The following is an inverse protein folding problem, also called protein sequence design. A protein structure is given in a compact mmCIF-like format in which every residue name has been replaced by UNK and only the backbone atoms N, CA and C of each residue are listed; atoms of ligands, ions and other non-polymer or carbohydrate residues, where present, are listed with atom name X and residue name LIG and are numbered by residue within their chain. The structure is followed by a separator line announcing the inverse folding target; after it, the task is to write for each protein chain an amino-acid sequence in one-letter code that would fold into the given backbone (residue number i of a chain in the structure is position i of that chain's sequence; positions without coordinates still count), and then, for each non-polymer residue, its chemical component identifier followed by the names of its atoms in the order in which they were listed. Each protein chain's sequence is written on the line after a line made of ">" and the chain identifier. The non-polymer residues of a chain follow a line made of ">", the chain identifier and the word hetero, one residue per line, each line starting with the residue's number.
data_IF_389105216403
#
_entry.id   IF_389105216403
#
_cell.length_a   1.000
_cell.length_b   1.000
_cell.length_c   1.000
_cell.angle_alpha   90.00
_cell.angle_beta   90.00
_cell.angle_gamma   90.00
#
_symmetry.space_group_name_H-M   'P 1'
#
loop_
_entity.id
_entity.type
_entity.pdbx_description
1 polymer ?
#
# COMPACT_ATOMS: atom_id res chain seq x y z
N UNK A 1 7.84 10.75 -14.01
CA UNK A 1 7.33 9.96 -13.05
C UNK A 1 6.18 10.26 -12.72
N UNK A 2 5.27 10.03 -12.76
CA UNK A 2 3.51 10.64 -11.92
C UNK A 2 2.97 9.62 -11.48
N UNK A 3 3.37 9.41 -10.20
CA UNK A 3 2.48 8.61 -9.43
C UNK A 3 1.09 9.49 -8.81
N UNK A 4 0.13 8.48 -8.08
CA UNK A 4 -1.59 8.99 -7.92
C UNK A 4 -1.35 9.72 -6.73
N UNK A 5 0.02 9.57 -5.84
CA UNK A 5 0.49 10.70 -4.48
C UNK A 5 0.07 11.89 -4.86
N UNK A 6 0.51 12.63 -6.21
CA UNK A 6 0.02 14.10 -6.96
C UNK A 6 -1.47 14.51 -6.41
N UNK A 7 -2.14 13.61 -6.49
CA UNK A 7 -3.78 13.78 -5.58
C UNK A 7 -4.23 13.62 -4.74
N UNK A 8 -3.60 13.73 -3.38
CA UNK A 8 -3.45 13.37 -2.42
C UNK A 8 -2.73 14.01 -1.34
N UNK A 9 -2.80 14.61 -0.48
CA UNK A 9 -1.87 15.15 0.93
C UNK A 9 -1.38 14.19 1.86
N UNK A 10 0.42 14.24 1.38
CA UNK A 10 0.86 13.24 2.52
C UNK A 10 0.66 13.77 4.07
N UNK A 11 0.00 13.21 5.16
CA UNK A 11 -0.13 14.08 6.57
C UNK A 11 1.25 13.23 6.76
N UNK A 12 2.67 13.86 7.41
CA UNK A 12 3.01 13.18 8.18
C UNK A 12 3.27 13.55 9.82
N UNK A 13 3.59 12.40 10.85
CA UNK A 13 3.43 12.15 11.86
C UNK A 13 4.31 13.05 12.42
N UNK A 14 3.84 14.18 13.60
CA UNK A 14 4.51 14.56 14.66
C UNK A 14 5.46 13.67 15.99
N UNK A 15 5.14 12.42 15.46
CA UNK A 15 5.43 11.42 16.42
C UNK A 15 6.77 10.16 15.77
N UNK A 16 7.68 10.32 16.27
CA UNK A 16 8.63 9.17 15.99
C UNK A 16 8.31 7.89 15.97
N UNK A 17 6.77 7.37 15.82
CA UNK A 17 6.25 5.66 16.05
C UNK A 17 6.68 5.31 14.45
N UNK A 18 6.86 3.74 14.49
CA UNK A 18 6.69 3.16 13.37
C UNK A 18 4.95 2.86 13.28
N UNK A 19 4.43 3.25 12.10
CA UNK A 19 3.00 3.04 11.71
C UNK A 19 2.83 3.72 9.79
N UNK A 20 1.39 3.29 10.00
CA UNK A 20 1.15 3.49 8.42
C UNK A 20 1.03 4.92 8.11
N UNK A 21 1.45 5.69 7.04
CA UNK A 21 1.33 7.19 6.46
C UNK A 21 -0.51 7.07 6.64
N UNK A 22 -0.80 8.42 7.25
CA UNK A 22 -2.02 9.17 6.68
C UNK A 22 -1.94 9.86 5.70
N UNK A 23 -2.82 9.91 4.60
CA UNK A 23 -3.07 10.79 3.82
C UNK A 23 -4.30 11.56 3.59
N UNK A 24 -4.74 12.95 3.12
CA UNK A 24 -5.80 13.31 2.67
C UNK A 24 -6.21 13.54 1.51
N UNK A 25 -7.60 12.93 0.82
CA UNK A 25 -7.75 13.19 -0.33
C UNK A 25 -8.04 14.39 -1.05
N UNK A 26 -6.99 15.43 -1.76
CA UNK A 26 -7.72 16.41 -2.24
C UNK A 26 -9.10 16.85 -3.00
N UNK A 27 -9.94 16.10 -3.09
CA UNK A 27 -11.09 15.55 -4.00
C UNK A 27 -12.61 16.02 -2.80
N UNK A 28 -12.02 14.96 -2.14
CA UNK A 28 -12.89 14.70 -1.00
C UNK A 28 -12.81 14.87 0.45
N UNK A 29 -11.56 15.64 0.62
CA UNK A 29 -11.01 15.99 1.78
C UNK A 29 -10.80 15.18 3.08
N UNK A 30 -11.05 13.67 2.84
CA UNK A 30 -11.66 13.01 4.03
C UNK A 30 -9.83 12.00 3.91
N UNK A 31 -9.73 12.07 5.06
CA UNK A 31 -8.39 11.39 5.44
C UNK A 31 -8.28 9.77 5.97
N UNK A 32 -7.14 9.26 5.38
CA UNK A 32 -7.29 8.06 5.63
C UNK A 32 -5.96 7.58 5.73
N UNK A 33 -6.00 6.21 6.70
CA UNK A 33 -4.85 5.71 7.21
C UNK A 33 -4.10 4.73 5.99
N UNK A 34 -2.84 4.64 5.71
CA UNK A 34 -2.54 3.08 4.81
C UNK A 34 -1.51 3.43 3.23
N UNK A 35 -1.28 2.78 3.05
CA UNK A 35 -0.45 2.75 1.50
C UNK A 35 -0.44 3.49 0.18
N UNK A 36 0.10 2.85 -0.58
CA UNK A 36 -0.22 3.73 -2.26
C UNK A 36 -1.25 2.76 -2.42
N UNK A 37 -1.75 1.35 -1.84
CA UNK A 37 -2.84 0.78 -2.26
C UNK A 37 -4.02 1.56 -1.71
N UNK A 38 -4.25 1.96 -0.81
CA UNK A 38 -5.71 2.52 -0.35
C UNK A 38 -5.86 3.66 -1.08
N UNK A 39 -4.43 4.51 -1.56
CA UNK A 39 -4.92 5.81 -2.30
C UNK A 39 -5.27 5.26 -3.72
N UNK A 40 -4.39 3.94 -4.47
CA UNK A 40 -5.17 3.64 -5.95
C UNK A 40 -6.37 3.38 -5.66
N UNK A 41 -6.81 2.57 -4.65
CA UNK A 41 -8.29 1.68 -4.76
C UNK A 41 -9.55 3.57 -4.14
N UNK A 42 -9.14 3.90 -3.36
CA UNK A 42 -9.97 5.11 -3.23
C UNK A 42 -9.98 5.86 -4.47
N UNK A 43 -9.25 6.55 -5.21
CA UNK A 43 -8.98 7.38 -6.59
C UNK A 43 -9.26 6.67 -7.54
N UNK A 44 -9.23 5.28 -7.54
CA UNK A 44 -9.73 4.98 -8.78
C UNK A 44 -10.90 3.74 -8.45
N UNK A 45 -11.74 4.15 -7.63
CA UNK A 45 -13.21 3.82 -7.70
C UNK A 45 -12.93 2.17 -7.37
N UNK A 46 -11.90 1.55 -7.08
CA UNK A 46 -11.86 0.27 -7.12
C UNK A 46 -12.50 -0.21 -5.65
N UNK A 47 -13.66 -1.35 -5.93
CA UNK A 47 -14.28 -1.89 -4.54
C UNK A 47 -13.83 -2.83 -3.94
N UNK A 48 -14.10 -3.41 -2.87
CA UNK A 48 -13.48 -4.40 -2.01
C UNK A 48 -12.25 -3.85 -0.98
N UNK A 49 -11.19 -3.34 -0.88
CA UNK A 49 -10.11 -2.79 -0.79
C UNK A 49 -10.40 -1.88 1.07
N UNK A 50 -11.45 -1.95 1.74
CA UNK A 50 -11.40 -1.58 2.74
C UNK A 50 -11.60 -0.13 3.11
N UNK A 51 -11.54 0.51 1.45
CA UNK A 51 -11.48 1.83 2.33
C UNK A 51 -12.47 2.16 1.18
N UNK A 52 -13.45 3.72 1.41
CA UNK A 52 -14.28 4.61 0.48
C UNK A 52 -14.33 4.55 -0.88
N UNK A 53 -14.65 4.17 -2.11
CA UNK A 53 -14.06 5.43 -3.23
C UNK A 53 -14.66 6.26 -3.17
N UNK A 54 -13.55 7.42 -3.82
CA UNK A 54 -13.66 9.20 -3.95
C UNK A 54 -15.27 9.45 -4.28
N UNK A 55 -16.11 10.13 -3.51
CA UNK A 55 -17.33 10.66 -3.94
C UNK A 55 -16.95 11.54 -5.06
N UNK A 56 -15.96 12.52 -4.81
CA UNK A 56 -15.51 13.58 -6.16
C UNK A 56 -14.91 13.43 -6.99
N UNK A 57 -14.48 11.97 -7.19
CA UNK A 57 -13.72 11.79 -8.75
C UNK A 57 -14.49 11.64 -9.89
N UNK A 58 -14.60 12.71 -11.06
CA UNK A 58 -15.06 12.38 -11.71
C UNK A 58 -15.08 11.37 -12.69
N UNK A 59 -15.15 11.04 -14.11
CA UNK A 59 -15.06 10.21 -15.43
C UNK A 59 -13.62 10.53 -15.46
N UNK A 60 -13.74 12.29 -16.10
CA UNK A 60 -12.40 12.55 -16.62
C UNK A 60 -11.39 12.34 -15.46
N UNK A 61 -11.07 13.02 -14.16
CA UNK A 61 -10.52 12.73 -13.18
C UNK A 61 -9.99 10.94 -13.26
N UNK A 62 -10.98 10.24 -13.74
CA UNK A 62 -10.54 8.60 -13.81
C UNK A 62 -9.70 8.53 -14.86
N UNK A 63 -10.12 9.19 -15.67
CA UNK A 63 -9.30 8.63 -17.12
C UNK A 63 -7.72 9.01 -16.72
N UNK A 64 -7.49 10.48 -16.80
CA UNK A 64 -6.11 10.57 -16.51
C UNK A 64 -5.42 9.70 -15.22
N UNK A 65 -5.84 9.52 -13.77
CA UNK A 65 -5.36 8.49 -13.35
C UNK A 65 -5.24 7.11 -13.60
N UNK A 66 -6.01 6.51 -14.28
CA UNK A 66 -6.07 5.08 -15.21
C UNK A 66 -4.28 5.27 -15.91
N UNK A 67 -4.59 6.16 -17.06
CA UNK A 67 -2.82 6.59 -17.33
C UNK A 67 -1.60 6.84 -16.75
N UNK A 68 -2.29 7.21 -15.56
CA UNK A 68 -0.70 7.52 -14.73
C UNK A 68 -0.71 6.33 -14.08
N UNK A 69 -1.48 5.38 -13.77
CA UNK A 69 -1.35 4.00 -12.70
C UNK A 69 -0.67 3.37 -14.13
N UNK A 70 -1.29 2.75 -15.13
CA UNK A 70 -0.83 2.15 -16.24
C UNK A 70 0.77 2.33 -16.58
N UNK A 71 0.73 3.57 -16.47
CA UNK A 71 2.42 4.05 -17.32
C UNK A 71 3.42 3.52 -15.87
N UNK A 72 2.75 3.22 -14.47
CA UNK A 72 3.76 3.29 -13.51
C UNK A 72 3.81 1.60 -13.35
N UNK A 73 2.61 0.76 -13.47
CA UNK A 73 2.64 -0.41 -13.64
C UNK A 73 3.27 -1.14 -14.94
N UNK A 74 3.55 -0.75 -15.81
CA UNK A 74 4.18 -1.78 -17.00
C UNK A 74 5.55 -1.05 -16.54
N UNK A 75 6.40 0.17 -15.89
CA UNK A 75 7.63 0.41 -15.21
C UNK A 75 7.85 -1.15 -14.31
N UNK A 76 6.90 -1.23 -13.18
CA UNK A 76 7.27 -2.41 -12.35
C UNK A 76 7.60 -3.84 -13.17
N UNK A 77 6.42 -4.05 -14.19
CA UNK A 77 6.72 -5.80 -14.49
C UNK A 77 7.43 -5.52 -15.17
N UNK A 78 8.63 -4.32 -15.53
CA UNK A 78 9.72 -4.53 -16.59
C UNK A 78 11.05 -4.76 -15.66
N UNK A 79 10.91 -4.63 -14.04
CA UNK A 79 11.79 -4.86 -13.00
C UNK A 79 11.37 -5.83 -12.10
N UNK A 80 10.40 -6.53 -12.24
CA UNK A 80 9.95 -7.78 -11.82
C UNK A 80 10.41 -9.05 -12.26
N UNK A 81 11.12 -9.13 -13.50
CA UNK A 81 11.91 -10.09 -14.58
C UNK A 81 13.32 -9.91 -14.04
N UNK A 82 13.59 -9.26 -12.84
CA UNK A 82 15.03 -9.25 -12.38
C UNK A 82 15.05 -10.59 -11.16
N UNK A 83 14.24 -10.75 -10.57
CA UNK A 83 13.87 -11.73 -9.19
C UNK A 83 13.98 -13.10 -9.70
N UNK A 84 15.35 -14.11 -9.29
CA UNK A 84 15.21 -15.29 -9.56
C UNK A 84 14.41 -15.77 -8.36
N UNK A 85 13.25 -16.22 -8.05
CA UNK A 85 13.02 -16.75 -7.28
C UNK A 85 13.74 -17.85 -6.46
N UNK A 86 14.49 -17.38 -5.16
CA UNK A 86 14.94 -18.77 -4.12
C UNK A 86 13.72 -18.73 -3.43
N UNK A 87 13.28 -20.08 -3.24
CA UNK A 87 12.28 -20.46 -2.65
C UNK A 87 12.48 -20.59 -1.15
N UNK A 88 11.36 -20.28 -0.44
CA UNK A 88 11.20 -19.71 1.06
C UNK A 88 11.67 -21.14 2.09
N UNK A 89 11.98 -22.20 1.89
CA UNK A 89 12.30 -23.17 2.77
C UNK A 89 13.85 -23.07 3.64
N UNK A 90 14.35 -22.41 3.24
CA UNK A 90 15.42 -22.13 4.42
C UNK A 90 14.97 -21.53 5.37
N UNK A 91 14.55 -21.15 5.94
CA UNK A 91 14.34 -20.22 7.23
C UNK A 91 13.98 -20.77 8.61
N UNK A 92 13.59 -21.93 8.34
CA UNK A 92 12.72 -22.73 9.54
C UNK A 92 13.89 -23.57 10.28
N UNK A 93 15.63 -23.73 10.39
CA UNK A 93 16.17 -24.31 10.85
C UNK A 93 17.08 -23.74 11.88
N UNK A 94 16.85 -22.47 12.22
CA UNK A 94 17.51 -21.93 13.45
C UNK A 94 16.48 -21.17 14.68
N UNK A 95 15.07 -21.83 14.83
CA UNK A 95 14.68 -21.54 16.09
C UNK A 95 14.59 -22.69 16.69
N UNK A 96 15.54 -23.03 17.93
CA UNK A 96 15.22 -24.62 18.60
C UNK A 96 13.88 -24.46 19.85
N UNK A 97 13.35 -25.72 19.64
CA UNK A 97 12.05 -25.77 19.94
C UNK A 97 12.13 -25.66 21.50
N UNK A 98 11.19 -24.14 22.16
CA UNK A 98 11.19 -23.85 23.28
C UNK A 98 11.28 -25.22 24.43
N UNK A 99 11.11 -25.92 24.69
CA UNK A 99 11.32 -26.91 25.71
C UNK A 99 10.27 -26.20 27.29
N UNK A 100 9.20 -27.21 27.14
CA UNK A 100 8.24 -26.43 28.51
C UNK A 100 8.95 -26.70 29.27
N UNK A 101 8.84 -25.52 30.50
CA UNK A 101 9.35 -25.32 31.60
C UNK A 101 8.05 -25.83 32.72
N UNK A 102 8.30 -26.95 32.98
CA UNK A 102 7.58 -28.00 33.72
C UNK A 102 7.47 -27.57 35.44
N UNK A 103 6.98 -26.52 35.85
CA UNK A 103 7.38 -26.59 37.57
C UNK A 103 7.60 -27.92 38.12
N UNK A 104 8.50 -28.30 39.03
CA UNK A 104 8.55 -29.25 39.55
C UNK A 104 8.51 -28.22 40.92
N UNK A 105 7.93 -28.99 41.82
CA UNK A 105 7.55 -28.49 43.22
C UNK A 105 7.68 -27.58 44.10
#
# INVERSE_FOLDING_TARGET
>A
MNFLWKYVEKLEKENFGGGNTKFKCSYCNLTYNGSYFRVRSHLLKISGNRIRCCPKVTSSHLAEMQKIDAEVEKTKALKTKKVHFLPQRLIRLLVPPLRHILPLK
#
